data_IF_594163747069
#
_entry.id   IF_594163747069
#
_cell.length_a   1.000
_cell.length_b   1.000
_cell.length_c   1.000
_cell.angle_alpha   90.00
_cell.angle_beta   90.00
_cell.angle_gamma   90.00
#
_symmetry.space_group_name_H-M   'P 1'
#
loop_
_entity.id
_entity.type
_entity.pdbx_description
1 polymer ?
#
# COMPACT_ATOMS: atom_id res chain seq x y z
N UNK A 1 6.66 -48.17 -13.21
CA UNK A 1 6.98 -47.34 -12.38
C UNK A 1 6.00 -45.95 -12.93
N UNK A 2 4.71 -45.87 -12.16
CA UNK A 2 3.81 -45.49 -12.90
C UNK A 2 4.36 -43.70 -12.73
N UNK A 3 4.89 -43.13 -13.61
CA UNK A 3 4.96 -41.68 -13.20
C UNK A 3 3.54 -41.15 -13.37
N UNK A 4 3.12 -40.75 -12.18
CA UNK A 4 2.43 -39.77 -11.83
C UNK A 4 2.26 -38.56 -12.45
N UNK A 5 1.84 -38.22 -13.28
CA UNK A 5 1.85 -36.68 -13.50
C UNK A 5 1.24 -36.04 -12.69
N UNK A 6 1.85 -35.24 -11.77
CA UNK A 6 1.07 -34.00 -11.10
C UNK A 6 0.19 -33.39 -11.99
N UNK A 7 -1.05 -33.54 -11.66
CA UNK A 7 -1.65 -32.66 -12.48
C UNK A 7 -2.45 -31.43 -11.28
N UNK A 8 -2.31 -30.04 -11.91
CA UNK A 8 -2.66 -28.77 -11.22
C UNK A 8 -4.31 -28.45 -11.88
N UNK A 9 -4.64 -28.34 -10.97
CA UNK A 9 -6.19 -26.76 -11.11
C UNK A 9 -5.61 -25.85 -11.89
N UNK A 10 -4.88 -25.23 -11.08
CA UNK A 10 -4.42 -24.10 -11.31
C UNK A 10 -2.96 -23.72 -11.54
N UNK A 11 -2.23 -23.15 -12.66
CA UNK A 11 -0.91 -23.00 -12.35
C UNK A 11 -0.84 -21.23 -12.54
N UNK A 12 0.14 -20.66 -11.47
CA UNK A 12 0.17 -19.21 -12.06
C UNK A 12 1.60 -18.81 -11.85
N UNK A 13 1.48 -17.53 -13.09
CA UNK A 13 3.45 -17.64 -13.03
C UNK A 13 3.63 -16.12 -12.23
N UNK A 14 4.17 -16.01 -11.32
CA UNK A 14 5.35 -15.66 -10.61
C UNK A 14 4.58 -15.71 -8.87
N UNK A 15 5.32 -15.11 -8.20
CA UNK A 15 5.17 -15.52 -6.68
C UNK A 15 4.89 -13.92 -6.19
N UNK A 16 4.64 -13.10 -6.92
CA UNK A 16 4.84 -12.12 -6.25
C UNK A 16 3.72 -11.52 -5.71
N UNK A 17 2.85 -10.46 -4.88
CA UNK A 17 1.70 -10.21 -4.06
C UNK A 17 0.91 -10.61 -4.74
N UNK A 18 0.91 -10.14 -6.08
CA UNK A 18 -1.05 -10.74 -6.80
C UNK A 18 -0.35 -12.13 -7.28
N UNK A 19 0.61 -12.91 -7.66
CA UNK A 19 0.12 -14.00 -7.88
C UNK A 19 -0.01 -14.90 -6.46
N UNK A 20 0.26 -14.46 -4.90
CA UNK A 20 0.39 -15.01 -3.84
C UNK A 20 -1.42 -14.87 -3.64
N UNK A 21 -1.89 -13.50 -4.02
CA UNK A 21 -3.23 -13.49 -3.75
C UNK A 21 -4.12 -13.80 -4.51
N UNK A 22 -3.85 -13.89 -5.62
CA UNK A 22 -4.76 -15.33 -6.57
C UNK A 22 -4.90 -16.15 -6.13
N UNK A 23 -3.47 -17.03 -5.85
CA UNK A 23 -3.59 -18.34 -5.76
C UNK A 23 -4.32 -18.22 -4.39
N UNK A 24 -4.46 -17.90 -3.15
CA UNK A 24 -5.36 -17.52 -1.80
C UNK A 24 -6.73 -17.17 -2.29
N UNK A 25 -7.18 -16.64 -3.03
CA UNK A 25 -8.15 -16.36 -3.51
C UNK A 25 -8.71 -17.45 -4.40
N UNK A 26 -8.33 -17.96 -5.27
CA UNK A 26 -8.75 -19.33 -5.32
C UNK A 26 -8.83 -20.39 -4.71
N UNK A 27 -7.74 -20.68 -3.59
CA UNK A 27 -7.87 -21.61 -2.74
C UNK A 27 -9.24 -21.81 -1.50
N UNK A 28 -9.58 -20.55 -1.14
CA UNK A 28 -9.94 -19.99 -0.44
C UNK A 28 -11.97 -19.58 -0.42
N UNK A 29 -11.80 -19.07 -2.01
CA UNK A 29 -13.28 -18.57 -2.23
C UNK A 29 -13.69 -19.32 -3.68
N UNK A 30 -12.59 -20.33 -4.00
CA UNK A 30 -13.56 -21.25 -5.42
C UNK A 30 -12.77 -22.42 -5.33
N UNK A 31 -12.37 -22.94 -3.99
CA UNK A 31 -12.01 -24.01 -3.51
C UNK A 31 -11.58 -25.11 -4.49
N UNK A 32 -10.39 -24.48 -5.27
CA UNK A 32 -9.00 -25.29 -5.92
C UNK A 32 -8.00 -25.46 -4.95
N UNK A 33 -7.64 -26.94 -5.17
CA UNK A 33 -7.37 -27.76 -3.80
C UNK A 33 -6.15 -27.62 -4.37
N UNK A 34 -5.46 -27.85 -6.06
CA UNK A 34 -4.42 -28.22 -6.64
C UNK A 34 -3.65 -26.93 -7.17
N UNK A 35 -2.95 -25.89 -6.58
CA UNK A 35 -2.14 -25.04 -7.58
C UNK A 35 -0.84 -24.41 -7.43
N UNK A 36 -0.55 -25.09 -7.85
CA UNK A 36 1.15 -24.44 -8.46
C UNK A 36 1.28 -22.86 -8.68
N UNK A 37 2.51 -22.52 -8.04
CA UNK A 37 2.95 -21.15 -8.20
C UNK A 37 4.75 -21.40 -8.98
N UNK A 38 4.26 -20.70 -9.62
CA UNK A 38 6.07 -20.89 -10.93
C UNK A 38 6.87 -19.40 -10.46
N UNK A 39 7.63 -19.08 -9.73
CA UNK A 39 8.63 -18.11 -9.18
C UNK A 39 10.06 -18.67 -9.87
N UNK A 40 10.60 -17.17 -10.30
CA UNK A 40 12.01 -17.48 -10.75
C UNK A 40 12.96 -17.59 -10.28
N UNK A 41 12.84 -16.47 -9.01
CA UNK A 41 13.29 -15.96 -8.07
C UNK A 41 13.64 -17.55 -6.90
N UNK A 42 14.27 -17.48 -6.02
CA UNK A 42 14.66 -18.32 -5.05
C UNK A 42 13.60 -18.30 -4.13
N UNK A 43 12.73 -17.71 -3.84
CA UNK A 43 11.37 -17.36 -2.84
C UNK A 43 10.35 -16.36 -3.33
N UNK A 44 9.43 -16.58 -2.84
CA UNK A 44 7.90 -15.20 -3.50
C UNK A 44 7.90 -14.39 -2.37
N UNK A 45 7.56 -12.59 -2.86
CA UNK A 45 7.57 -12.12 -2.32
C UNK A 45 8.74 -11.02 -1.98
N UNK A 46 10.26 -11.39 -2.50
CA UNK A 46 11.25 -11.16 -2.65
C UNK A 46 11.89 -9.70 -3.53
N UNK A 47 10.88 -9.32 -4.50
CA UNK A 47 10.89 -8.11 -5.78
C UNK A 47 10.16 -7.02 -5.67
N UNK A 48 9.60 -6.81 -6.31
CA UNK A 48 8.98 -5.61 -6.00
C UNK A 48 7.69 -5.02 -4.88
N UNK A 49 7.20 -6.69 -4.59
CA UNK A 49 6.14 -6.73 -3.20
C UNK A 49 6.74 -6.60 -1.78
N UNK A 50 8.35 -6.98 -2.00
CA UNK A 50 9.14 -6.26 -0.79
C UNK A 50 10.52 -5.00 -1.43
N UNK A 51 10.64 -4.77 -2.35
CA UNK A 51 10.98 -3.24 -2.06
C UNK A 51 10.32 -2.09 -2.24
N UNK A 52 8.68 -1.83 -1.61
CA UNK A 52 8.11 -0.66 -1.76
C UNK A 52 7.72 -0.07 -0.69
N UNK A 53 8.30 -0.86 0.40
CA UNK A 53 8.30 -0.49 1.62
C UNK A 53 7.22 -0.53 2.31
N UNK A 54 6.68 -1.37 2.00
CA UNK A 54 5.13 -2.30 2.70
C UNK A 54 3.74 -1.59 2.85
N UNK A 55 4.01 -0.03 2.43
CA UNK A 55 2.88 0.44 2.44
C UNK A 55 1.73 0.66 2.13
N UNK A 56 0.96 0.71 2.68
CA UNK A 56 -1.12 0.97 2.14
C UNK A 56 -1.06 2.32 2.04
N UNK A 57 -1.38 2.55 0.73
CA UNK A 57 -1.84 3.79 0.21
C UNK A 57 -3.15 4.32 0.50
N UNK A 58 -3.56 5.17 1.38
CA UNK A 58 -4.38 6.22 1.28
C UNK A 58 -4.57 7.08 0.64
N UNK A 59 -3.96 7.42 -0.45
CA UNK A 59 -3.75 8.18 -1.51
C UNK A 59 -3.44 9.82 -1.72
N UNK A 60 -2.40 9.66 -0.19
CA UNK A 60 -1.65 10.93 0.02
C UNK A 60 -0.29 11.33 -1.01
N UNK A 61 -0.04 10.17 -1.49
CA UNK A 61 1.10 10.27 -2.43
C UNK A 61 0.67 10.97 -3.89
N UNK A 62 -0.28 11.15 -3.94
CA UNK A 62 -0.65 11.74 -4.97
C UNK A 62 -1.62 13.08 -5.49
N UNK A 63 -1.08 14.15 -4.98
CA UNK A 63 -1.88 15.25 -4.13
C UNK A 63 -1.87 16.18 -5.71
N UNK A 64 -1.45 15.31 -6.89
CA UNK A 64 -1.75 16.04 -8.08
C UNK A 64 -2.63 15.15 -9.34
N UNK A 65 -2.74 13.81 -8.92
CA UNK A 65 -4.09 13.20 -9.51
C UNK A 65 -4.59 12.57 -8.86
N UNK A 66 -5.90 13.08 -8.64
CA UNK A 66 -7.09 13.18 -8.39
C UNK A 66 -7.53 11.44 -8.31
N UNK A 67 -7.98 10.99 -9.74
CA UNK A 67 -8.68 9.51 -10.12
C UNK A 67 -7.51 8.58 -9.49
N UNK A 68 -5.99 8.68 -9.29
CA UNK A 68 -5.38 7.35 -8.64
C UNK A 68 -5.00 7.83 -7.09
N UNK A 69 -5.39 8.85 -6.66
CA UNK A 69 -5.86 8.83 -5.40
C UNK A 69 -7.04 8.88 -4.64
N UNK A 70 -7.84 8.50 -5.27
CA UNK A 70 -9.28 8.39 -4.93
C UNK A 70 -9.69 6.85 -5.18
N UNK A 71 -8.43 6.15 -5.86
CA UNK A 71 -8.77 4.66 -6.25
C UNK A 71 -8.06 3.91 -5.12
N UNK A 72 -6.94 4.33 -4.67
CA UNK A 72 -6.46 4.39 -3.45
C UNK A 72 -7.12 4.24 -2.49
N UNK A 73 -7.82 5.67 -2.28
CA UNK A 73 -8.18 5.52 -0.93
C UNK A 73 -9.63 5.15 -0.41
N UNK A 74 -10.49 4.77 -1.94
CA UNK A 74 -11.14 3.52 -2.03
C UNK A 74 -11.12 1.74 -1.78
N UNK A 75 -9.90 1.67 -2.46
CA UNK A 75 -9.23 0.48 -2.03
C UNK A 75 -8.33 0.08 -0.76
N UNK A 76 -8.03 1.31 -0.33
CA UNK A 76 -7.52 1.08 1.42
C UNK A 76 -8.38 -0.01 2.67
N UNK A 77 -9.69 0.53 2.38
CA UNK A 77 -10.25 0.14 3.81
C UNK A 77 -10.62 -1.25 3.04
N UNK A 78 -10.65 -2.00 1.65
CA UNK A 78 -10.81 -3.35 1.35
C UNK A 78 -9.75 -3.77 1.27
N UNK A 79 -8.73 -3.72 1.17
CA UNK A 79 -8.03 -3.89 1.58
C UNK A 79 -6.98 -4.61 3.08
N UNK A 80 -7.14 -2.82 4.04
CA UNK A 80 -7.03 -3.41 5.24
C UNK A 80 -7.86 -4.76 6.24
N UNK A 81 -9.28 -4.66 5.54
CA UNK A 81 -10.01 -5.73 5.51
C UNK A 81 -10.02 -6.67 5.42
N UNK A 82 -9.61 -7.53 4.04
CA UNK A 82 -8.64 -8.82 3.93
C UNK A 82 -7.65 -8.82 3.95
N UNK A 83 -6.78 -7.86 4.19
CA UNK A 83 -5.24 -8.24 4.94
C UNK A 83 -5.21 -8.35 6.58
N UNK A 84 -6.09 -7.87 7.12
CA UNK A 84 -5.82 -8.02 8.64
C UNK A 84 -4.66 -7.84 8.72
N UNK A 85 -4.25 -9.09 9.32
CA UNK A 85 -3.41 -9.85 10.08
C UNK A 85 -1.84 -9.69 9.50
N UNK A 86 -1.89 -9.02 8.69
CA UNK A 86 -0.48 -8.86 7.60
C UNK A 86 0.10 -7.27 7.97
N UNK A 87 -1.95 -6.38 9.06
CA UNK A 87 -1.14 -4.80 8.91
C UNK A 87 -0.91 -4.25 10.29
N UNK A 88 0.43 -3.72 9.88
CA UNK A 88 0.75 -2.83 11.20
C UNK A 88 0.53 -1.36 10.91
N UNK A 89 -0.07 -1.21 11.94
CA UNK A 89 -0.80 0.23 12.54
C UNK A 89 -0.60 1.36 13.59
N UNK A 90 0.32 0.63 14.07
CA UNK A 90 0.76 1.11 15.36
C UNK A 90 1.89 2.00 15.48
N UNK A 91 1.97 2.85 14.27
CA UNK A 91 2.93 4.24 13.94
C UNK A 91 2.00 5.65 13.64
N UNK A 92 2.71 6.52 13.69
CA UNK A 92 2.32 7.70 13.25
C UNK A 92 3.15 7.68 11.46
N UNK A 93 2.27 7.93 10.75
CA UNK A 93 2.36 8.46 9.42
C UNK A 93 3.00 9.87 9.43
N UNK A 94 3.65 10.64 9.20
CA UNK A 94 3.90 11.80 9.11
C UNK A 94 4.40 12.44 7.36
N UNK A 95 3.12 13.19 6.99
CA UNK A 95 3.74 13.73 5.97
C UNK A 95 4.14 15.43 5.71
N UNK A 96 5.71 15.92 5.97
CA UNK A 96 5.74 17.21 5.65
C UNK A 96 5.76 17.75 4.52
N UNK A 97 5.47 19.16 4.15
CA UNK A 97 5.52 19.99 2.64
C UNK A 97 6.29 20.57 2.72
N UNK A 98 7.20 20.17 1.77
CA UNK A 98 8.49 21.60 1.73
C UNK A 98 8.16 23.00 1.42
N UNK A 99 8.84 23.80 2.17
CA UNK A 99 9.14 25.28 1.08
C UNK A 99 9.33 25.23 0.14
N UNK A 100 10.47 24.45 -0.48
CA UNK A 100 11.09 25.14 -1.46
C UNK A 100 10.69 23.51 -2.33
N UNK A 101 10.71 24.04 -3.91
CA UNK A 101 10.89 22.21 -4.66
C UNK A 101 9.41 21.34 -5.14
N UNK A 102 8.63 22.06 -3.77
CA UNK A 102 7.23 21.16 -4.00
C UNK A 102 6.33 21.67 -5.10
N UNK A 103 5.65 20.65 -5.60
CA UNK A 103 4.92 20.46 -6.63
C UNK A 103 3.25 21.30 -5.51
N UNK A 104 3.14 21.06 -4.56
CA UNK A 104 1.63 21.28 -3.94
C UNK A 104 2.61 22.19 -3.16
N UNK A 105 1.74 23.10 -2.35
CA UNK A 105 1.97 24.11 -0.78
C UNK A 105 0.58 22.78 -0.14
N UNK A 106 0.53 23.55 1.26
CA UNK A 106 0.36 22.77 2.48
C UNK A 106 -0.98 23.04 2.37
N UNK A 107 -1.72 24.29 2.19
CA UNK A 107 -3.11 24.41 1.09
C UNK A 107 -3.54 23.72 0.26
N UNK A 108 -2.69 23.56 -0.61
CA UNK A 108 -3.32 22.68 -1.85
C UNK A 108 -3.37 21.52 -1.65
N UNK A 109 -2.40 20.65 -0.92
CA UNK A 109 -2.25 18.94 0.16
C UNK A 109 -3.45 18.73 0.54
N UNK A 110 -3.31 19.66 1.59
CA UNK A 110 -4.51 19.69 2.54
C UNK A 110 -6.65 19.49 1.90
N UNK A 111 -6.53 20.43 1.05
CA UNK A 111 -7.37 20.68 0.30
C UNK A 111 -7.94 19.78 -0.54
N UNK A 112 -6.83 19.22 -1.42
CA UNK A 112 -6.55 17.87 -1.90
C UNK A 112 -6.89 16.76 -1.12
N UNK A 113 -6.48 16.21 0.21
CA UNK A 113 -6.73 15.10 0.84
C UNK A 113 -8.41 14.96 1.54
N UNK A 114 -9.00 16.22 1.69
CA UNK A 114 -10.28 16.80 1.81
C UNK A 114 -11.10 16.02 0.57
N UNK A 115 -10.65 16.53 -0.35
CA UNK A 115 -11.39 16.39 -1.99
C UNK A 115 -11.57 14.80 -1.63
N UNK A 116 -10.79 14.21 -1.49
CA UNK A 116 -10.70 12.49 -1.78
C UNK A 116 -11.18 11.66 -0.30
N UNK A 117 -11.82 12.64 0.66
CA UNK A 117 -12.50 12.20 1.79
C UNK A 117 -11.10 11.12 2.97
N UNK A 118 -9.94 11.81 2.92
CA UNK A 118 -8.86 10.85 3.18
C UNK A 118 -8.96 12.05 5.06
N UNK A 119 -8.23 11.24 5.87
CA UNK A 119 -8.08 11.96 6.87
C UNK A 119 -6.70 12.55 7.56
N UNK A 120 -6.99 13.78 7.61
CA UNK A 120 -5.44 14.85 7.69
C UNK A 120 -5.89 15.42 8.64
N UNK A 121 -4.44 15.72 10.27
CA UNK A 121 -4.27 16.33 11.50
C UNK A 121 -3.06 17.17 11.15
N UNK A 122 -3.64 18.08 12.00
CA UNK A 122 -1.86 19.06 11.58
C UNK A 122 -1.23 17.87 12.95
N UNK A 123 0.37 18.03 12.55
CA UNK A 123 1.51 16.77 13.49
C UNK A 123 1.32 17.82 14.65
N UNK A 124 1.23 16.83 16.02
CA UNK A 124 1.53 17.97 17.14
C UNK A 124 3.08 18.20 17.08
N UNK A 125 2.95 19.06 18.36
CA UNK A 125 4.47 19.52 19.02
C UNK A 125 5.20 18.91 19.09
N UNK A 126 5.34 17.77 19.69
CA UNK A 126 6.61 16.92 19.67
C UNK A 126 6.62 16.06 18.04
N UNK A 127 5.82 15.74 17.10
CA UNK A 127 6.20 15.11 16.53
C UNK A 127 6.96 16.24 15.21
N UNK A 128 6.58 17.64 15.40
CA UNK A 128 6.82 18.91 14.68
C UNK A 128 8.18 18.54 14.99
N UNK A 129 8.80 18.53 16.14
CA UNK A 129 10.16 18.22 16.49
C UNK A 129 11.16 17.41 15.86
N UNK A 130 10.78 16.39 15.25
CA UNK A 130 11.11 15.71 14.50
C UNK A 130 11.94 16.35 13.11
N UNK A 131 11.49 17.22 12.87
CA UNK A 131 11.71 18.38 11.64
C UNK A 131 12.38 19.24 11.99
N UNK A 132 13.31 19.75 10.63
CA UNK A 132 13.69 21.04 10.81
C UNK A 132 12.78 21.98 9.71
N UNK A 133 11.93 22.74 10.73
CA UNK A 133 10.77 23.56 10.25
C UNK A 133 11.24 25.13 9.28
N UNK A 134 12.57 25.04 9.01
CA UNK A 134 12.90 25.93 8.09
C UNK A 134 12.76 25.50 7.02
N UNK A 135 12.63 24.26 6.67
CA UNK A 135 12.99 23.93 5.02
C UNK A 135 10.93 22.70 5.03
N UNK A 136 10.22 23.09 5.89
CA UNK A 136 8.60 22.82 6.29
C UNK A 136 7.88 23.71 6.47
N UNK A 137 6.68 23.97 5.43
CA UNK A 137 5.32 24.41 5.08
C UNK A 137 4.87 24.19 6.23
N UNK A 138 4.14 22.86 6.30
CA UNK A 138 3.72 22.22 7.21
C UNK A 138 3.90 20.82 7.48
N UNK A 139 3.48 20.58 8.81
CA UNK A 139 3.43 18.63 8.78
C UNK A 139 2.06 18.17 9.67
N UNK A 140 1.82 17.22 8.75
CA UNK A 140 0.37 16.47 9.13
C UNK A 140 0.89 14.97 9.31
N UNK A 141 0.05 14.67 10.21
CA UNK A 141 -0.40 13.13 10.44
C UNK A 141 -1.06 12.66 9.98
N UNK A 142 -1.01 11.23 9.39
CA UNK A 142 -2.01 10.72 7.98
C UNK A 142 -2.30 9.32 8.50
N UNK A 143 -3.61 8.78 7.70
CA UNK A 143 -4.36 7.88 8.25
C UNK A 143 -3.59 6.59 7.13
N UNK A 144 -2.04 5.92 7.40
CA UNK A 144 -1.89 4.73 6.25
C UNK A 144 -1.08 3.39 6.87
#
# INVERSE_FOLDING_TARGET
MQNSIDSYDAVIIGGGFYGCAVACHLSLEHNIKKICIIEKEQDILIRASTNNQYRVHNGYHYPRSFNTANRSRVNYKKFIKDWHPAIINNFDSLYAIPRRNSKVNSTQFEKFVHSIGASLKPASSSQKKLFNLNYFDDIYQAEE
#
